data_IF_887505983408
#
_entry.id   IF_887505983408
#
_cell.length_a   1.000
_cell.length_b   1.000
_cell.length_c   1.000
_cell.angle_alpha   90.00
_cell.angle_beta   90.00
_cell.angle_gamma   90.00
#
_symmetry.space_group_name_H-M   'P 1'
#
loop_
_entity.id
_entity.type
_entity.pdbx_description
1 polymer ?
#
# COMPACT_ATOMS: atom_id res chain seq x y z
N UNK A 1 -22.36 -62.35 -43.55
CA UNK A 1 -22.22 -62.45 -42.30
C UNK A 1 -21.56 -60.60 -42.01
N UNK A 2 -22.72 -59.70 -42.25
CA UNK A 2 -22.03 -58.10 -42.19
C UNK A 2 -22.30 -57.62 -40.95
N UNK A 3 -20.87 -57.36 -40.76
CA UNK A 3 -21.08 -56.11 -39.79
C UNK A 3 -19.89 -54.90 -40.53
N UNK A 4 -20.43 -53.68 -39.41
CA UNK A 4 -20.34 -52.71 -40.50
C UNK A 4 -19.03 -51.58 -39.49
N UNK A 5 -18.35 -50.93 -40.41
CA UNK A 5 -17.30 -50.10 -40.20
C UNK A 5 -18.19 -48.98 -39.42
N UNK A 6 -17.92 -48.72 -37.98
CA UNK A 6 -18.41 -47.09 -37.54
C UNK A 6 -17.24 -46.52 -37.10
N UNK A 7 -16.74 -45.38 -38.31
CA UNK A 7 -16.26 -44.23 -38.50
C UNK A 7 -16.97 -43.45 -36.94
N UNK A 8 -15.66 -43.25 -35.44
CA UNK A 8 -15.98 -42.25 -34.56
C UNK A 8 -15.63 -40.89 -35.48
N UNK A 9 -17.05 -40.17 -35.10
CA UNK A 9 -16.60 -38.81 -35.12
C UNK A 9 -15.92 -37.91 -34.11
N UNK A 10 -15.09 -37.59 -34.19
CA UNK A 10 -14.66 -36.76 -32.69
C UNK A 10 -15.21 -35.35 -33.14
N UNK A 11 -16.65 -34.87 -32.24
CA UNK A 11 -17.08 -33.63 -32.47
C UNK A 11 -16.52 -33.17 -30.71
N UNK A 12 -15.54 -32.24 -30.99
CA UNK A 12 -14.65 -30.89 -30.37
C UNK A 12 -16.12 -30.34 -29.50
N UNK A 13 -16.65 -30.98 -28.40
CA UNK A 13 -17.60 -30.23 -27.66
C UNK A 13 -16.31 -28.92 -27.08
N UNK A 14 -16.56 -27.65 -28.04
CA UNK A 14 -15.90 -26.37 -27.54
C UNK A 14 -17.09 -25.67 -26.84
N UNK A 15 -16.91 -26.16 -25.14
CA UNK A 15 -18.33 -25.03 -23.92
C UNK A 15 -17.24 -24.22 -24.10
N UNK A 16 -18.33 -22.81 -24.92
CA UNK A 16 -17.90 -21.51 -25.05
C UNK A 16 -18.92 -21.19 -23.45
N UNK A 17 -17.73 -21.21 -22.58
CA UNK A 17 -17.80 -20.19 -20.96
C UNK A 17 -18.86 -18.89 -21.68
N UNK A 18 -20.46 -18.55 -21.31
CA UNK A 18 -20.44 -17.50 -21.26
C UNK A 18 -19.93 -16.20 -20.98
N UNK A 19 -20.00 -15.46 -22.11
CA UNK A 19 -19.06 -13.66 -21.50
C UNK A 19 -19.66 -13.48 -20.31
N UNK A 20 -19.51 -13.26 -19.15
CA UNK A 20 -19.70 -12.38 -18.36
C UNK A 20 -20.66 -11.02 -18.52
N UNK A 21 -21.76 -10.55 -18.35
CA UNK A 21 -22.66 -9.03 -18.96
C UNK A 21 -21.48 -8.18 -18.66
N UNK A 22 -21.47 -7.44 -19.34
CA UNK A 22 -20.66 -6.05 -19.75
C UNK A 22 -21.36 -5.43 -18.42
N UNK A 23 -21.04 -5.47 -16.84
CA UNK A 23 -21.58 -4.33 -16.41
C UNK A 23 -20.92 -3.03 -16.33
N UNK A 24 -21.81 -1.85 -16.86
CA UNK A 24 -21.51 -0.48 -17.12
C UNK A 24 -20.34 0.08 -16.34
N UNK A 25 -19.27 0.22 -16.11
CA UNK A 25 -18.49 0.83 -15.06
C UNK A 25 -18.72 2.49 -14.92
N UNK A 26 -18.73 2.89 -13.69
CA UNK A 26 -19.16 3.97 -13.19
C UNK A 26 -18.15 4.57 -13.08
N UNK A 27 -17.59 5.65 -13.00
CA UNK A 27 -16.46 6.55 -12.22
C UNK A 27 -17.13 7.09 -10.85
N UNK A 28 -16.36 7.05 -9.94
CA UNK A 28 -17.27 8.17 -8.43
C UNK A 28 -16.81 9.21 -8.58
N UNK A 29 -17.77 9.92 -8.66
CA UNK A 29 -17.54 11.93 -8.76
C UNK A 29 -17.34 12.36 -7.47
N UNK A 30 -16.60 12.63 -7.40
CA UNK A 30 -15.72 13.84 -6.08
C UNK A 30 -15.82 15.14 -6.76
N UNK A 31 -16.03 16.63 -5.97
CA UNK A 31 -15.59 17.63 -6.85
C UNK A 31 -14.22 17.55 -6.63
N UNK A 32 -13.68 18.19 -7.67
CA UNK A 32 -12.22 18.99 -7.64
C UNK A 32 -11.10 17.50 -7.41
N UNK A 33 -11.40 16.32 -7.89
CA UNK A 33 -10.48 14.96 -7.50
C UNK A 33 -10.62 14.55 -8.82
N UNK A 34 -9.47 13.90 -9.63
CA UNK A 34 -10.03 13.57 -10.79
C UNK A 34 -10.86 11.86 -10.37
N UNK A 35 -11.75 10.87 -11.06
CA UNK A 35 -12.94 10.41 -10.45
C UNK A 35 -12.01 8.45 -11.29
N UNK A 36 -11.57 8.86 -12.22
CA UNK A 36 -10.97 8.04 -13.09
C UNK A 36 -10.24 6.68 -13.00
N UNK A 37 -10.07 6.75 -11.60
CA UNK A 37 -9.30 5.54 -11.06
C UNK A 37 -9.92 4.49 -9.89
N UNK A 38 -11.53 4.88 -9.67
CA UNK A 38 -12.41 4.25 -8.51
C UNK A 38 -13.45 3.71 -9.97
N UNK A 39 -13.76 2.60 -9.42
CA UNK A 39 -15.36 2.85 -10.71
C UNK A 39 -15.98 1.61 -9.76
N UNK A 40 -17.30 1.54 -9.44
CA UNK A 40 -18.61 0.90 -9.30
C UNK A 40 -18.94 0.24 -10.12
N UNK A 41 -18.95 -0.96 -9.88
CA UNK A 41 -19.81 -2.23 -10.76
C UNK A 41 -19.84 -3.79 -9.81
N UNK A 42 -21.04 -2.84 -8.76
CA UNK A 42 -21.26 -4.22 -7.83
C UNK A 42 -22.05 -5.33 -8.32
N UNK A 43 -21.68 -6.49 -8.02
CA UNK A 43 -22.46 -7.76 -8.34
C UNK A 43 -23.83 -8.39 -7.34
N UNK A 44 -24.32 -8.66 -8.51
CA UNK A 44 -26.14 -8.45 -7.92
C UNK A 44 -25.65 -9.78 -6.47
N UNK A 45 -25.20 -10.64 -6.85
CA UNK A 45 -25.37 -12.05 -6.14
C UNK A 45 -24.85 -11.63 -4.28
N UNK A 46 -25.30 -12.30 -3.57
CA UNK A 46 -25.10 -12.01 -2.33
C UNK A 46 -24.52 -13.39 -1.85
N UNK A 47 -23.88 -13.27 -0.53
CA UNK A 47 -23.57 -14.26 0.43
C UNK A 47 -24.80 -14.77 1.16
N UNK A 48 -24.79 -15.91 1.25
CA UNK A 48 -25.86 -16.21 2.21
C UNK A 48 -25.10 -16.00 4.13
N UNK A 49 -26.50 -15.54 4.29
CA UNK A 49 -25.86 -14.92 5.88
C UNK A 49 -25.36 -16.13 6.82
N UNK A 50 -25.88 -17.15 6.87
CA UNK A 50 -24.89 -18.35 7.29
C UNK A 50 -23.36 -18.65 7.11
N UNK A 51 -23.47 -18.06 5.91
CA UNK A 51 -21.80 -18.91 5.17
C UNK A 51 -20.77 -17.48 5.82
N UNK A 52 -21.44 -16.43 6.27
CA UNK A 52 -20.58 -15.47 6.44
C UNK A 52 -20.41 -15.61 8.16
N UNK A 53 -21.61 -16.10 8.80
CA UNK A 53 -21.36 -16.01 10.10
C UNK A 53 -20.22 -16.90 11.06
N UNK A 54 -19.63 -15.94 12.20
CA UNK A 54 -18.23 -16.44 12.81
C UNK A 54 -18.35 -17.94 13.12
N UNK A 55 -17.64 -19.08 13.81
CA UNK A 55 -17.29 -20.27 14.44
C UNK A 55 -18.75 -20.13 15.78
N UNK A 56 -19.52 -21.07 15.78
CA UNK A 56 -20.27 -21.06 17.10
C UNK A 56 -19.80 -21.11 18.18
N UNK A 57 -18.22 -22.08 18.30
CA UNK A 57 -17.64 -21.36 19.78
C UNK A 57 -17.13 -19.80 20.17
N UNK A 58 -17.07 -19.07 19.18
CA UNK A 58 -16.39 -17.68 18.88
C UNK A 58 -18.15 -17.05 19.40
N UNK A 59 -19.38 -16.99 19.06
CA UNK A 59 -20.35 -16.59 19.26
C UNK A 59 -20.58 -16.87 20.70
N UNK A 60 -19.93 -18.32 21.52
CA UNK A 60 -20.66 -18.83 22.80
C UNK A 60 -19.51 -18.14 23.50
N UNK A 61 -18.38 -18.11 23.32
CA UNK A 61 -17.32 -17.57 24.05
C UNK A 61 -17.74 -16.18 24.98
N UNK A 62 -17.62 -16.53 25.82
CA UNK A 62 -18.29 -15.35 27.14
C UNK A 62 -16.96 -14.09 26.94
N UNK A 63 -16.97 -13.64 25.67
CA UNK A 63 -16.34 -12.50 25.53
C UNK A 63 -17.73 -11.38 25.62
N UNK A 64 -17.12 -10.76 26.81
CA UNK A 64 -17.86 -9.59 27.04
C UNK A 64 -18.61 -8.58 25.65
N UNK A 65 -19.96 -9.14 25.76
CA UNK A 65 -20.15 -8.68 23.99
C UNK A 65 -20.30 -7.00 23.73
N UNK A 66 -19.94 -6.40 24.67
CA UNK A 66 -19.95 -4.88 24.67
C UNK A 66 -18.49 -4.47 24.66
N UNK A 67 -17.43 -5.71 24.46
CA UNK A 67 -15.70 -4.81 24.33
C UNK A 67 -15.22 -5.27 23.01
N UNK A 68 -15.75 -5.92 22.38
CA UNK A 68 -15.44 -6.80 20.83
C UNK A 68 -15.80 -5.68 19.80
N UNK A 69 -15.53 -5.07 18.70
CA UNK A 69 -15.60 -4.39 17.95
C UNK A 69 -16.36 -4.90 17.01
N UNK A 70 -15.63 -6.06 16.28
CA UNK A 70 -16.44 -6.97 15.12
C UNK A 70 -15.14 -7.96 15.01
N UNK A 71 -15.94 -9.41 14.40
CA UNK A 71 -15.58 -10.50 14.02
C UNK A 71 -14.94 -10.04 12.41
N UNK A 72 -13.73 -10.49 11.89
CA UNK A 72 -13.26 -10.39 10.31
C UNK A 72 -12.80 -11.56 9.81
N UNK A 73 -13.68 -11.69 8.95
CA UNK A 73 -12.77 -12.96 7.49
C UNK A 73 -12.64 -11.61 6.28
N UNK A 74 -10.78 -12.11 6.26
CA UNK A 74 -9.79 -11.40 5.35
C UNK A 74 -9.83 -12.36 4.17
N UNK A 75 -10.02 -12.06 3.09
CA UNK A 75 -9.57 -12.91 2.11
C UNK A 75 -8.62 -12.21 0.68
N UNK A 76 -7.54 -12.27 0.33
CA UNK A 76 -6.60 -11.31 -0.18
C UNK A 76 -6.20 -12.59 -1.33
N UNK A 77 -6.16 -11.74 -2.74
CA UNK A 77 -5.53 -12.46 -3.78
C UNK A 77 -4.55 -11.57 -4.58
N UNK A 78 -3.51 -12.02 -4.82
CA UNK A 78 -2.39 -10.97 -5.21
C UNK A 78 -1.92 -12.38 -6.54
N UNK A 79 -1.91 -11.58 -7.72
CA UNK A 79 -1.99 -12.21 -9.28
C UNK A 79 -0.80 -11.08 -9.68
N UNK A 80 0.01 -11.81 -10.21
CA UNK A 80 0.92 -11.49 -10.81
C UNK A 80 1.09 -11.86 -12.98
N UNK A 81 0.40 -10.72 -13.52
CA UNK A 81 0.06 -10.98 -14.87
C UNK A 81 1.24 -10.99 -15.52
N UNK A 82 1.39 -11.77 -16.74
CA UNK A 82 2.33 -11.68 -17.87
C UNK A 82 2.70 -10.49 -18.43
N UNK A 83 1.52 -9.56 -18.38
CA UNK A 83 1.91 -8.42 -19.21
C UNK A 83 3.04 -7.47 -18.07
N UNK A 84 3.33 -7.74 -16.53
CA UNK A 84 4.23 -7.52 -15.56
C UNK A 84 3.08 -6.78 -14.35
N UNK A 85 1.72 -6.44 -15.01
CA UNK A 85 1.00 -5.63 -13.87
C UNK A 85 0.53 -6.80 -13.05
N UNK A 86 0.28 -6.32 -11.26
CA UNK A 86 -0.57 -7.11 -10.66
C UNK A 86 -1.64 -6.94 -9.96
N UNK A 87 -2.75 -7.90 -9.68
CA UNK A 87 -4.31 -7.74 -9.95
C UNK A 87 -4.31 -8.25 -8.49
N UNK A 88 -4.97 -7.40 -7.43
CA UNK A 88 -5.38 -7.80 -6.49
C UNK A 88 -7.02 -8.16 -6.36
N UNK A 89 -7.19 -9.03 -5.51
CA UNK A 89 -8.55 -9.08 -4.82
C UNK A 89 -8.37 -8.77 -3.25
N UNK A 90 -9.23 -8.26 -2.75
CA UNK A 90 -9.21 -8.08 -1.32
C UNK A 90 -10.94 -7.98 -0.88
N UNK A 91 -11.43 -9.47 -0.26
CA UNK A 91 -12.26 -9.69 0.46
C UNK A 91 -12.29 -9.35 1.38
N UNK A 92 -13.58 -8.57 2.50
CA UNK A 92 -13.49 -8.21 3.86
C UNK A 92 -14.97 -8.31 4.19
N UNK A 93 -15.21 -9.44 5.24
CA UNK A 93 -16.39 -9.48 5.74
C UNK A 93 -16.39 -9.04 7.39
N UNK A 94 -17.28 -8.28 8.16
CA UNK A 94 -17.11 -7.86 9.50
C UNK A 94 -18.47 -8.34 9.84
N UNK A 95 -18.31 -9.12 10.89
CA UNK A 95 -19.45 -9.59 11.66
C UNK A 95 -19.86 -8.27 12.77
N UNK A 96 -21.23 -8.03 13.33
CA UNK A 96 -21.25 -6.72 14.46
C UNK A 96 -21.96 -7.48 15.35
N UNK A 97 -21.42 -7.78 16.53
CA UNK A 97 -21.83 -8.24 17.87
C UNK A 97 -22.72 -7.44 18.49
N UNK A 98 -22.46 -6.06 18.59
CA UNK A 98 -22.63 -5.11 19.60
C UNK A 98 -22.56 -3.64 18.52
N UNK A 99 -23.74 -2.68 19.15
CA UNK A 99 -23.80 -0.92 18.96
C UNK A 99 -22.54 -0.50 18.95
N UNK A 100 -21.91 -0.63 20.16
CA UNK A 100 -20.01 0.03 20.23
C UNK A 100 -19.54 -0.22 19.09
N UNK A 101 -19.09 -1.78 18.60
CA UNK A 101 -18.61 -2.06 17.34
C UNK A 101 -19.50 -1.25 15.98
N UNK A 102 -20.60 -0.55 15.86
CA UNK A 102 -21.05 -0.42 14.70
C UNK A 102 -20.65 0.94 14.79
N UNK A 103 -20.57 1.81 15.70
CA UNK A 103 -20.64 3.17 16.30
C UNK A 103 -19.23 3.51 15.89
N UNK A 104 -18.04 2.72 16.15
CA UNK A 104 -16.99 3.25 15.62
C UNK A 104 -16.24 2.25 14.50
N UNK A 105 -16.60 1.00 14.25
CA UNK A 105 -16.08 0.61 13.05
C UNK A 105 -17.66 0.31 11.88
N UNK A 106 -18.73 0.91 11.89
CA UNK A 106 -19.36 1.02 10.82
C UNK A 106 -18.87 1.19 8.94
N UNK A 107 -17.94 1.69 9.03
CA UNK A 107 -17.38 2.32 7.92
C UNK A 107 -16.21 1.23 7.37
N UNK A 108 -15.99 1.27 6.54
CA UNK A 108 -14.86 0.22 5.94
C UNK A 108 -14.08 1.34 4.95
N UNK A 109 -12.65 1.09 4.76
CA UNK A 109 -11.77 1.65 3.42
C UNK A 109 -11.05 0.94 3.00
N UNK A 110 -10.68 1.68 1.95
CA UNK A 110 -9.57 1.04 1.12
C UNK A 110 -8.72 2.07 0.73
N UNK A 111 -7.41 2.03 0.38
CA UNK A 111 -6.18 3.20 -0.68
C UNK A 111 -6.07 2.59 -2.04
N UNK A 112 -6.32 3.67 -2.49
CA UNK A 112 -5.81 3.07 -3.85
C UNK A 112 -4.82 4.58 -3.90
N UNK A 113 -3.45 4.76 -5.28
CA UNK A 113 -2.96 5.05 -5.49
C UNK A 113 -3.26 5.88 -7.07
N UNK A 114 -3.88 6.32 -7.42
CA UNK A 114 -4.57 7.60 -8.56
C UNK A 114 -3.64 7.15 -9.68
N UNK A 115 -2.31 7.47 -9.23
CA UNK A 115 -1.03 7.24 -10.04
C UNK A 115 -1.03 5.90 -11.37
N UNK A 116 -0.94 5.00 -10.35
CA UNK A 116 -0.36 3.77 -10.47
C UNK A 116 -1.51 2.58 -10.69
N UNK A 117 -2.92 2.96 -10.05
CA UNK A 117 -3.45 2.12 -9.66
C UNK A 117 -5.21 1.74 -10.22
N UNK A 118 -5.87 1.19 -10.40
CA UNK A 118 -7.16 1.48 -10.50
C UNK A 118 -7.93 0.62 -9.62
N UNK A 119 -8.97 0.98 -8.97
CA UNK A 119 -10.41 -0.06 -8.17
C UNK A 119 -11.49 -0.37 -8.40
N UNK A 120 -12.13 -1.62 -8.55
CA UNK A 120 -13.66 -1.68 -8.85
C UNK A 120 -14.14 -2.39 -7.73
N UNK A 121 -14.74 -1.62 -7.26
CA UNK A 121 -15.83 -2.06 -5.80
C UNK A 121 -17.14 -3.01 -6.81
N UNK A 122 -16.75 -4.65 -6.48
CA UNK A 122 -17.50 -5.24 -6.75
C UNK A 122 -18.41 -5.63 -5.95
N UNK A 123 -18.18 -5.44 -4.63
CA UNK A 123 -19.57 -5.84 -3.93
C UNK A 123 -19.45 -4.96 -2.57
N UNK A 124 -20.20 -4.15 -2.08
CA UNK A 124 -20.04 -3.20 -0.71
C UNK A 124 -21.30 -2.74 -0.45
N UNK A 125 -22.06 -3.99 0.85
CA UNK A 125 -23.30 -3.78 1.30
C UNK A 125 -23.19 -4.40 2.83
N UNK A 126 -24.34 -4.32 3.57
CA UNK A 126 -24.97 -4.68 4.91
C UNK A 126 -25.57 -5.87 4.42
N UNK A 127 -25.75 -7.26 4.99
CA UNK A 127 -26.53 -8.15 5.43
C UNK A 127 -27.38 -8.58 6.63
N UNK A 128 -28.54 -8.52 6.87
CA UNK A 128 -29.46 -8.81 8.09
C UNK A 128 -29.53 -9.93 8.67
N UNK A 129 -29.74 -10.07 9.96
CA UNK A 129 -29.84 -11.31 10.26
C UNK A 129 -30.85 -12.29 9.48
N UNK A 130 -31.83 -11.96 9.09
CA UNK A 130 -32.91 -12.25 8.18
C UNK A 130 -32.45 -12.65 7.01
N UNK A 131 -31.16 -12.16 6.74
CA UNK A 131 -30.76 -12.25 5.19
C UNK A 131 -31.42 -10.97 4.26
N UNK A 132 -31.87 -10.05 4.59
CA UNK A 132 -31.78 -8.64 3.81
C UNK A 132 -30.83 -7.82 3.70
N UNK A 133 -30.49 -7.68 2.23
CA UNK A 133 -29.62 -6.63 1.73
C UNK A 133 -29.32 -5.09 1.37
N UNK A 134 -29.10 -4.79 2.29
CA UNK A 134 -28.89 -2.88 1.95
C UNK A 134 -27.17 -2.67 1.13
N UNK A 135 -27.53 -2.46 0.34
CA UNK A 135 -26.29 -1.91 -0.66
C UNK A 135 -25.77 -0.54 0.08
N UNK A 136 -24.66 -0.41 0.00
CA UNK A 136 -23.73 1.18 0.24
C UNK A 136 -24.27 2.22 -0.65
N UNK A 137 -24.64 3.45 -0.54
CA UNK A 137 -25.01 4.34 -1.45
C UNK A 137 -23.55 4.80 -1.98
N UNK A 138 -23.99 4.84 -3.45
CA UNK A 138 -22.32 5.33 -4.09
C UNK A 138 -21.91 6.73 -4.04
N UNK A 139 -23.41 7.62 -3.74
CA UNK A 139 -23.40 9.06 -3.80
C UNK A 139 -23.22 9.45 -2.30
N UNK A 140 -22.82 8.39 -1.09
CA UNK A 140 -22.10 8.35 0.39
C UNK A 140 -20.88 8.14 0.44
N UNK A 141 -20.39 7.58 -0.78
CA UNK A 141 -18.74 7.12 -0.66
C UNK A 141 -17.83 8.77 -1.16
N UNK A 142 -17.30 8.60 -0.02
CA UNK A 142 -16.09 9.47 -0.08
C UNK A 142 -14.60 9.11 -0.19
N UNK A 143 -13.92 9.93 -0.97
CA UNK A 143 -12.24 10.70 -1.54
C UNK A 143 -11.80 11.05 -0.93
N UNK A 144 -11.05 10.92 0.34
CA UNK A 144 -10.18 11.74 0.78
C UNK A 144 -8.72 11.14 0.98
N UNK A 145 -8.18 12.44 0.21
CA UNK A 145 -6.66 12.10 -0.19
C UNK A 145 -6.08 12.75 1.26
N UNK A 146 -4.84 12.18 0.93
CA UNK A 146 -4.07 11.73 2.97
C UNK A 146 -4.05 13.48 3.35
N UNK A 147 -4.39 13.57 4.12
CA UNK A 147 -5.08 15.07 5.06
C UNK A 147 -4.04 15.77 5.69
N UNK A 148 -3.10 15.15 5.51
CA UNK A 148 -1.90 16.04 6.49
C UNK A 148 -1.48 17.53 5.68
N UNK A 149 -1.77 18.35 6.54
CA UNK A 149 -0.98 19.50 6.04
C UNK A 149 0.04 19.86 5.07
N UNK A 150 -0.29 21.11 3.90
CA UNK A 150 0.35 20.53 2.80
C UNK A 150 1.38 19.38 2.04
N UNK A 151 0.30 17.95 2.22
CA UNK A 151 0.83 17.29 1.64
C UNK A 151 -0.37 17.45 -0.03
N UNK A 152 0.23 17.39 -1.12
CA UNK A 152 -0.30 17.23 -2.06
C UNK A 152 -0.09 15.99 -3.03
N UNK A 153 -1.13 14.11 -2.54
CA UNK A 153 -0.91 13.47 -2.96
C UNK A 153 -1.69 13.03 -4.05
N UNK A 154 -1.11 11.80 -4.75
CA UNK A 154 -2.05 10.46 -5.52
C UNK A 154 -2.96 9.75 -4.70
N UNK A 155 -2.42 9.49 -3.35
CA UNK A 155 -2.94 8.25 -2.64
C UNK A 155 -4.41 8.86 -1.88
N UNK A 156 -5.53 8.25 -1.91
CA UNK A 156 -7.05 8.48 -1.92
C UNK A 156 -7.25 7.05 -1.16
N UNK A 157 -7.89 7.56 0.06
CA UNK A 157 -8.71 6.74 0.76
C UNK A 157 -9.78 6.57 0.39
N UNK A 158 -10.61 5.19 -0.19
CA UNK A 158 -11.85 5.23 -0.27
C UNK A 158 -12.78 5.14 0.97
N UNK A 159 -13.62 5.51 1.42
CA UNK A 159 -14.58 5.36 2.65
C UNK A 159 -15.63 4.78 1.94
N UNK A 160 -16.40 4.07 2.30
CA UNK A 160 -17.61 3.21 2.57
C UNK A 160 -18.29 3.48 3.51
N UNK A 161 -20.09 4.14 3.81
CA UNK A 161 -20.49 4.22 4.60
C UNK A 161 -21.39 2.96 4.79
N UNK A 162 -21.89 2.14 5.36
CA UNK A 162 -22.57 0.60 5.20
C UNK A 162 -24.12 1.40 6.13
N UNK A 163 -25.23 0.97 5.07
CA UNK A 163 -26.31 1.37 5.84
C UNK A 163 -27.16 0.23 6.18
N UNK A 164 -28.02 0.83 7.67
CA UNK A 164 -28.36 -0.22 7.81
C UNK A 164 -28.38 -1.23 9.34
N UNK A 165 -26.71 -1.29 9.80
CA UNK A 165 -26.27 -1.62 10.77
C UNK A 165 -27.04 -1.97 11.83
N UNK A 166 -27.31 -3.07 12.03
CA UNK A 166 -27.92 -3.12 13.89
C UNK A 166 -27.13 -4.65 14.66
N UNK A 167 -27.22 -4.92 15.97
CA UNK A 167 -26.40 -5.79 16.33
C UNK A 167 -26.82 -7.22 15.63
N UNK A 168 -25.73 -8.15 15.09
CA UNK A 168 -26.04 -9.39 14.36
C UNK A 168 -25.76 -9.06 12.53
N UNK A 169 -25.28 -7.56 12.50
CA UNK A 169 -25.27 -7.81 11.02
C UNK A 169 -23.49 -8.13 10.50
N UNK A 170 -23.95 -7.99 8.83
CA UNK A 170 -22.59 -8.54 8.89
C UNK A 170 -22.26 -7.68 7.29
N UNK A 171 -20.94 -6.91 7.10
CA UNK A 171 -20.79 -5.86 6.50
C UNK A 171 -19.83 -6.86 5.39
N UNK A 172 -20.08 -6.27 3.73
CA UNK A 172 -19.07 -7.30 2.97
C UNK A 172 -19.10 -6.35 2.13
N UNK A 173 -17.38 -6.21 1.92
CA UNK A 173 -16.66 -5.41 0.66
C UNK A 173 -15.89 -6.53 0.15
N UNK A 174 -16.05 -6.41 -1.63
CA UNK A 174 -15.09 -6.99 -2.08
C UNK A 174 -14.29 -5.75 -3.78
N UNK A 175 -13.06 -6.09 -3.66
CA UNK A 175 -12.51 -4.90 -4.57
C UNK A 175 -11.59 -5.25 -5.01
N UNK A 176 -11.70 -5.32 -6.30
CA UNK A 176 -10.06 -5.77 -7.49
C UNK A 176 -9.45 -4.16 -7.93
N UNK A 177 -8.22 -4.61 -7.36
CA UNK A 177 -7.18 -3.08 -7.78
C UNK A 177 -6.56 -4.40 -8.32
N UNK A 178 -6.07 -2.92 -9.72
CA UNK A 178 -4.67 -3.59 -10.56
C UNK A 178 -3.69 -2.01 -10.41
N UNK A 179 -2.64 -2.70 -9.76
CA UNK A 179 -1.28 -2.17 -10.36
C UNK A 179 -0.74 -1.72 -11.28
N UNK A 180 -0.52 -0.85 -12.13
CA UNK A 180 0.19 -0.50 -13.71
C UNK A 180 1.79 -0.43 -12.88
N UNK A 181 2.57 -2.14 -12.78
CA UNK A 181 4.00 -2.23 -12.37
C UNK A 181 4.81 -0.58 -13.52
N UNK A 182 4.35 -0.92 -14.67
CA UNK A 182 4.99 -0.26 -15.51
C UNK A 182 5.33 1.46 -14.98
N UNK A 183 4.20 1.92 -14.70
CA UNK A 183 4.32 3.55 -14.36
C UNK A 183 5.07 3.43 -12.72
N UNK A 184 5.61 2.46 -11.95
CA UNK A 184 6.33 2.79 -10.85
C UNK A 184 7.45 2.62 -11.06
N UNK A 185 8.43 3.38 -10.42
CA UNK A 185 9.78 3.73 -10.08
C UNK A 185 10.50 2.36 -9.18
N UNK A 186 10.00 1.85 -8.17
CA UNK A 186 10.48 0.85 -7.67
C UNK A 186 9.67 -0.58 -7.36
N UNK A 187 10.29 -1.62 -7.10
CA UNK A 187 9.32 -2.63 -7.77
C UNK A 187 7.94 -2.73 -6.53
N UNK A 188 7.22 -3.75 -6.86
CA UNK A 188 5.86 -3.48 -6.36
C UNK A 188 6.09 -4.82 -5.29
N UNK A 189 5.72 -4.34 -4.23
CA UNK A 189 5.61 -5.10 -3.09
C UNK A 189 4.20 -4.28 -2.15
N UNK A 190 4.20 -5.20 -0.83
CA UNK A 190 2.87 -5.77 -0.55
C UNK A 190 3.19 -6.11 1.02
N UNK A 191 2.66 -4.87 2.07
CA UNK A 191 2.41 -6.20 3.47
C UNK A 191 0.91 -6.12 3.64
N UNK A 192 0.99 -7.57 4.15
CA UNK A 192 -0.80 -7.82 4.51
C UNK A 192 -0.15 -7.95 6.15
N UNK A 193 -1.18 -7.68 7.30
CA UNK A 193 -1.50 -7.92 8.46
C UNK A 193 -2.32 -9.26 8.79
N UNK A 194 -1.70 -10.72 8.98
CA UNK A 194 -2.28 -11.99 9.48
C UNK A 194 -3.06 -11.31 10.57
N UNK A 195 -2.70 -10.84 11.25
CA UNK A 195 -3.23 -10.29 12.81
C UNK A 195 -3.48 -9.00 12.69
N UNK A 196 -4.50 -8.40 13.76
CA UNK A 196 -4.79 -7.02 13.76
C UNK A 196 -4.80 -6.84 15.52
N UNK A 197 -5.59 -5.46 15.78
CA UNK A 197 -5.93 -5.02 17.34
C UNK A 197 -7.14 -6.24 17.10
N UNK A 198 -7.76 -6.41 16.20
CA UNK A 198 -8.93 -6.98 16.10
C UNK A 198 -8.91 -8.41 16.01
N UNK A 199 -9.68 -9.30 16.68
CA UNK A 199 -9.53 -10.81 16.26
C UNK A 199 -10.52 -10.80 14.90
N UNK A 200 -10.01 -11.85 14.30
CA UNK A 200 -10.04 -12.65 13.01
C UNK A 200 -10.98 -13.85 12.95
N UNK A 201 -11.72 -13.93 12.40
CA UNK A 201 -12.01 -15.42 11.98
C UNK A 201 -10.87 -16.43 10.99
N UNK A 202 -10.57 -15.36 9.86
CA UNK A 202 -9.96 -16.11 8.82
C UNK A 202 -9.05 -14.71 8.22
N UNK A 203 -7.89 -15.04 7.79
CA UNK A 203 -6.72 -14.75 7.02
C UNK A 203 -6.45 -15.88 6.08
N UNK A 204 -6.90 -15.54 4.67
CA UNK A 204 -6.63 -15.98 3.35
C UNK A 204 -6.07 -15.10 2.66
N UNK A 205 -4.50 -15.94 2.00
CA UNK A 205 -3.88 -15.09 1.00
C UNK A 205 -3.44 -16.29 0.09
N UNK A 206 -4.27 -15.58 -1.35
CA UNK A 206 -3.64 -16.40 -2.66
C UNK A 206 -2.70 -15.81 -3.41
N UNK A 207 -1.89 -16.44 -3.60
CA UNK A 207 -0.70 -15.69 -4.42
C UNK A 207 -0.44 -16.91 -5.99
N UNK A 208 -0.95 -16.27 -6.69
CA UNK A 208 -0.62 -16.99 -8.33
C UNK A 208 0.45 -15.97 -9.61
N UNK A 209 0.28 -16.52 -10.43
CA UNK A 209 1.02 -15.94 -11.21
C UNK A 209 0.76 -16.56 -13.00
N UNK A 210 0.66 -16.01 -13.78
CA UNK A 210 0.77 -16.35 -15.59
C UNK A 210 1.92 -17.13 -15.52
N UNK A 211 1.36 -17.89 -16.77
CA UNK A 211 2.64 -18.53 -17.81
C UNK A 211 3.83 -17.66 -18.41
N UNK A 212 4.90 -17.48 -17.87
CA UNK A 212 5.98 -17.03 -18.38
C UNK A 212 6.14 -15.87 -17.80
N UNK A 213 5.44 -15.49 -16.54
CA UNK A 213 5.68 -14.63 -15.99
C UNK A 213 6.64 -14.81 -14.34
N UNK A 214 7.27 -14.02 -13.96
CA UNK A 214 8.11 -14.26 -12.88
C UNK A 214 7.38 -14.61 -11.34
N UNK A 215 7.87 -15.63 -10.40
CA UNK A 215 6.54 -16.02 -9.44
C UNK A 215 7.30 -15.11 -8.46
N UNK A 216 6.04 -14.60 -7.65
CA UNK A 216 6.80 -13.38 -6.41
C UNK A 216 7.47 -14.26 -5.27
N UNK A 217 7.91 -13.76 -5.08
CA UNK A 217 8.38 -14.15 -3.81
C UNK A 217 7.93 -13.60 -1.79
N UNK A 218 7.42 -14.38 -1.37
CA UNK A 218 6.64 -13.88 -0.18
C UNK A 218 7.69 -14.10 1.11
N UNK A 219 7.65 -13.66 2.41
CA UNK A 219 7.98 -14.23 4.19
C UNK A 219 6.72 -13.42 4.51
N UNK A 220 6.63 -14.45 5.30
CA UNK A 220 6.12 -14.28 7.16
C UNK A 220 6.43 -14.59 8.09
N UNK A 221 6.00 -13.77 9.01
CA UNK A 221 6.47 -13.76 10.46
C UNK A 221 5.16 -13.98 11.59
N UNK A 222 4.32 -14.40 10.93
CA UNK A 222 3.34 -15.19 11.62
C UNK A 222 3.42 -16.37 11.73
N UNK A 223 3.34 -17.21 12.54
CA UNK A 223 3.83 -18.41 12.93
C UNK A 223 2.50 -19.26 12.87
N UNK A 224 1.16 -18.96 13.05
CA UNK A 224 -0.09 -19.60 12.77
C UNK A 224 -0.64 -19.43 10.94
N UNK A 225 0.30 -19.05 10.41
CA UNK A 225 -0.31 -19.66 8.69
C UNK A 225 0.27 -20.48 7.78
N UNK A 226 -0.41 -21.28 6.98
CA UNK A 226 -0.19 -23.03 6.54
C UNK A 226 -0.62 -22.20 5.19
N UNK A 227 0.77 -22.39 4.35
CA UNK A 227 0.73 -22.18 2.96
C UNK A 227 1.15 -23.52 2.56
N UNK A 228 -0.03 -23.54 1.38
CA UNK A 228 0.20 -24.59 0.63
C UNK A 228 0.49 -24.35 -1.04
N UNK A 229 0.97 -25.46 -1.76
CA UNK A 229 1.25 -25.55 -3.05
C UNK A 229 -0.46 -25.81 -3.77
N UNK A 230 -0.87 -24.99 -4.16
CA UNK A 230 -2.10 -25.54 -4.70
C UNK A 230 -1.85 -26.08 -6.61
N UNK A 231 -1.32 -25.10 -6.96
CA UNK A 231 -0.71 -25.73 -8.52
C UNK A 231 0.43 -25.17 -8.84
N UNK A 232 0.82 -25.35 -10.00
CA UNK A 232 2.38 -25.12 -10.57
C UNK A 232 2.87 -23.65 -10.35
N UNK A 233 1.09 -22.58 -9.98
CA UNK A 233 1.35 -21.03 -10.30
C UNK A 233 0.62 -20.68 -9.20
N UNK A 234 0.19 -21.79 -8.25
CA UNK A 234 -0.58 -21.54 -6.55
C UNK A 234 -0.26 -21.58 -5.79
N UNK A 235 0.01 -20.44 -4.84
CA UNK A 235 -0.16 -21.03 -3.46
C UNK A 235 -1.10 -20.20 -2.54
N UNK A 236 -1.90 -21.09 -1.81
CA UNK A 236 -2.99 -20.38 -0.46
C UNK A 236 -2.09 -20.98 0.35
N UNK A 237 -2.30 -19.43 1.39
CA UNK A 237 -2.14 -19.01 2.30
C UNK A 237 -2.71 -19.19 3.89
N UNK A 238 -3.15 -19.83 4.58
CA UNK A 238 -4.15 -19.56 5.66
C UNK A 238 -4.29 -19.59 6.80
N UNK A 239 -4.52 -18.67 7.59
CA UNK A 239 -4.81 -18.80 8.88
C UNK A 239 -6.41 -18.77 9.84
N UNK A 240 -6.63 -19.37 10.70
CA UNK A 240 -7.59 -19.64 11.52
C UNK A 240 -8.09 -19.00 12.55
N UNK A 241 -9.52 -18.87 13.43
CA UNK A 241 -9.21 -18.19 14.49
C UNK A 241 -8.09 -17.25 15.56
N UNK A 242 -7.78 -16.11 14.53
CA UNK A 242 -6.39 -15.33 14.71
C UNK A 242 -7.29 -14.80 15.85
N UNK A 243 -6.23 -14.30 17.54
CA UNK A 243 -6.50 -13.56 18.39
C UNK A 243 -5.92 -11.89 17.35
N UNK A 244 -6.82 -11.23 18.45
CA UNK A 244 -6.50 -9.95 18.29
C UNK A 244 -5.19 -9.57 19.26
N UNK A 245 -4.24 -8.98 18.40
CA UNK A 245 -2.64 -8.66 19.16
C UNK A 245 -2.71 -7.76 20.36
N UNK A 246 -2.30 -8.26 20.84
CA UNK A 246 -2.19 -7.19 22.81
C UNK A 246 -0.82 -6.60 22.47
N UNK A 247 -1.32 -5.44 22.26
CA UNK A 247 -0.08 -4.17 22.62
C UNK A 247 -0.06 -3.40 23.32
N UNK A 248 1.08 -2.65 23.79
CA UNK A 248 1.05 -1.55 24.67
C UNK A 248 1.21 -0.26 23.33
N UNK A 249 -0.31 0.60 23.71
CA UNK A 249 -0.67 1.67 22.62
C UNK A 249 0.71 2.61 22.31
N UNK A 250 1.87 2.95 23.42
CA UNK A 250 3.12 3.32 22.93
C UNK A 250 3.71 2.74 22.03
N UNK A 251 3.25 1.59 21.40
CA UNK A 251 4.42 0.73 20.21
C UNK A 251 3.56 1.85 18.83
N UNK A 252 4.91 1.74 17.71
CA UNK A 252 4.22 1.47 16.60
C UNK A 252 3.71 0.19 15.59
N UNK A 253 2.54 0.30 15.71
CA UNK A 253 1.70 -0.87 15.30
C UNK A 253 2.72 -1.68 14.32
N UNK A 254 3.46 -1.11 13.30
CA UNK A 254 4.19 -1.73 12.11
C UNK A 254 5.81 -2.59 12.75
N UNK A 255 5.94 -1.83 14.06
CA UNK A 255 7.44 -3.02 14.78
C UNK A 255 6.99 -4.46 15.33
N UNK A 256 5.39 -4.54 15.60
CA UNK A 256 4.91 -5.81 16.57
C UNK A 256 4.03 -6.47 15.66
N UNK A 257 3.21 -6.02 14.46
CA UNK A 257 2.20 -6.93 14.31
C UNK A 257 2.83 -7.24 13.33
N UNK A 258 2.77 -8.92 13.54
CA UNK A 258 3.25 -9.87 12.22
C UNK A 258 2.34 -9.68 10.98
N UNK A 259 3.56 -9.67 9.86
CA UNK A 259 3.33 -9.19 8.39
C UNK A 259 3.78 -10.45 7.73
N UNK A 260 2.97 -10.61 6.59
CA UNK A 260 3.22 -10.94 5.68
C UNK A 260 3.58 -10.56 4.46
N UNK A 261 4.85 -10.38 3.84
CA UNK A 261 5.17 -9.78 2.74
C UNK A 261 5.25 -10.33 1.54
N UNK A 262 4.52 -10.09 0.51
CA UNK A 262 4.85 -10.38 -0.93
C UNK A 262 5.24 -9.38 -1.77
N UNK A 263 6.46 -9.84 -2.44
CA UNK A 263 7.21 -8.68 -3.49
C UNK A 263 7.38 -9.36 -4.88
N UNK A 264 7.59 -8.93 -6.17
CA UNK A 264 9.02 -8.99 -6.90
C UNK A 264 10.28 -9.18 -6.39
N UNK A 265 10.51 -10.36 -7.45
CA UNK A 265 11.78 -10.39 -6.40
C UNK A 265 12.96 -9.72 -6.62
N UNK A 266 13.60 -8.88 -5.28
CA UNK A 266 14.22 -8.14 -5.39
C UNK A 266 15.91 -8.36 -4.59
N UNK A 267 16.99 -7.53 -4.81
CA UNK A 267 17.75 -7.12 -3.67
C UNK A 267 17.83 -5.60 -3.26
N UNK A 268 18.50 -5.67 -2.21
CA UNK A 268 18.71 -3.97 -1.53
C UNK A 268 19.76 -3.61 -2.32
N UNK A 269 20.96 -4.01 -2.96
CA UNK A 269 21.67 -3.55 -4.14
C UNK A 269 20.63 -2.80 -5.67
N UNK A 270 19.87 -3.94 -5.65
CA UNK A 270 19.25 -3.57 -6.67
C UNK A 270 18.05 -2.34 -7.02
N UNK A 271 17.13 -2.55 -5.37
CA UNK A 271 16.64 -1.01 -4.95
C UNK A 271 17.62 -0.11 -5.07
N UNK A 272 18.96 0.24 -4.24
CA UNK A 272 19.61 1.05 -4.27
C UNK A 272 19.95 1.51 -5.68
N UNK A 273 20.55 0.72 -6.73
CA UNK A 273 20.99 0.93 -7.87
C UNK A 273 19.49 1.51 -9.28
N UNK A 274 18.75 1.06 -9.05
CA UNK A 274 17.75 1.95 -9.52
C UNK A 274 17.10 2.67 -8.95
N UNK A 275 16.74 3.34 -7.80
CA UNK A 275 16.66 4.12 -7.50
C UNK A 275 17.63 5.50 -7.43
N UNK A 276 19.26 4.80 -7.01
CA UNK A 276 20.31 5.63 -7.42
C UNK A 276 20.26 6.82 -8.73
N UNK A 277 20.29 6.01 -9.90
CA UNK A 277 20.51 7.18 -10.70
C UNK A 277 18.96 7.74 -11.15
N UNK A 278 17.83 7.59 -10.77
CA UNK A 278 17.24 8.34 -11.00
C UNK A 278 16.86 9.48 -9.88
N UNK A 279 18.09 9.71 -8.95
CA UNK A 279 17.95 10.61 -7.46
C UNK A 279 19.44 11.89 -8.31
N UNK A 280 19.94 10.95 -8.63
CA UNK A 280 21.48 11.64 -9.41
C UNK A 280 21.48 12.28 -10.77
N UNK A 281 20.19 12.05 -11.10
CA UNK A 281 19.85 12.37 -12.62
C UNK A 281 18.94 14.00 -12.44
N UNK A 282 18.59 14.31 -11.00
CA UNK A 282 18.19 15.37 -10.11
C UNK A 282 18.94 16.39 -9.49
N UNK A 283 20.32 16.28 -9.29
CA UNK A 283 21.39 16.76 -8.75
C UNK A 283 21.31 17.63 -9.75
N UNK A 284 21.83 19.03 -10.07
CA UNK A 284 21.61 20.01 -11.59
C UNK A 284 23.05 20.15 -11.22
N UNK A 285 24.02 20.42 -10.23
CA UNK A 285 25.45 20.79 -10.10
C UNK A 285 25.42 22.34 -10.84
N UNK A 286 24.23 23.15 -11.43
CA UNK A 286 24.75 24.51 -12.29
C UNK A 286 24.95 25.87 -11.64
N UNK A 287 25.34 26.78 -12.42
CA UNK A 287 25.96 28.12 -11.54
C UNK A 287 24.92 28.47 -10.59
N UNK A 288 23.32 28.04 -10.57
CA UNK A 288 22.52 28.42 -9.29
C UNK A 288 22.81 27.80 -8.31
N UNK A 289 23.08 26.29 -8.02
CA UNK A 289 23.30 25.71 -7.05
C UNK A 289 24.52 26.51 -6.09
N UNK A 290 25.64 26.33 -7.48
CA UNK A 290 27.14 27.08 -6.91
C UNK A 290 27.47 28.44 -6.89
N UNK A 291 26.24 29.32 -7.20
CA UNK A 291 26.03 30.40 -6.43
C UNK A 291 25.59 30.58 -5.07
N UNK A 292 24.59 29.76 -4.80
CA UNK A 292 24.00 29.69 -3.79
C UNK A 292 24.80 29.41 -2.95
N UNK A 293 25.98 28.27 -3.09
CA UNK A 293 27.14 27.61 -2.36
C UNK A 293 27.79 28.84 -1.85
N UNK A 294 28.26 29.31 -2.64
CA UNK A 294 29.17 30.14 -2.54
C UNK A 294 28.85 31.46 -1.44
N UNK A 295 27.28 31.88 -1.88
CA UNK A 295 26.77 32.65 -0.74
C UNK A 295 27.03 31.83 0.66
N UNK A 296 26.42 30.63 1.04
CA UNK A 296 26.47 30.13 2.29
C UNK A 296 27.67 30.00 2.87
N UNK A 297 28.56 29.99 1.45
CA UNK A 297 30.18 29.54 2.00
C UNK A 297 30.94 31.09 2.44
N UNK A 298 30.72 31.81 2.40
CA UNK A 298 31.06 33.62 2.67
C UNK A 298 31.82 33.10 4.29
N UNK A 299 33.00 33.36 4.48
CA UNK A 299 33.54 33.45 5.75
C UNK A 299 33.88 32.26 6.49
N UNK A 300 33.78 31.07 5.61
CA UNK A 300 33.99 29.34 6.07
C UNK A 300 34.97 28.84 6.16
N UNK A 301 35.29 28.66 7.14
CA UNK A 301 36.99 28.04 7.19
C UNK A 301 36.87 26.08 7.59
N UNK A 302 35.44 26.07 7.77
CA UNK A 302 35.83 24.50 8.84
C UNK A 302 34.49 23.90 7.44
N UNK A 303 34.76 22.83 7.40
CA UNK A 303 33.93 21.58 6.81
C UNK A 303 32.70 21.13 7.30
N UNK A 304 32.66 20.99 8.88
CA UNK A 304 31.86 21.42 9.81
C UNK A 304 30.81 22.28 9.89
N UNK A 305 31.03 24.07 9.86
CA UNK A 305 30.67 24.83 9.87
C UNK A 305 29.96 25.37 8.76
N UNK A 306 30.82 24.48 7.36
CA UNK A 306 29.95 24.47 6.26
C UNK A 306 28.97 23.49 6.10
N UNK A 307 28.60 22.35 6.60
CA UNK A 307 27.89 21.61 6.77
C UNK A 307 26.57 22.17 7.19
N UNK A 308 27.04 22.50 8.47
CA UNK A 308 25.59 23.38 9.75
C UNK A 308 25.35 24.51 8.78
N UNK A 309 26.14 24.95 7.70
CA UNK A 309 25.34 26.30 6.92
C UNK A 309 24.49 25.73 5.77
N UNK A 310 25.02 24.61 5.18
CA UNK A 310 23.91 24.19 4.66
C UNK A 310 22.73 23.50 4.90
N UNK A 311 23.18 22.49 5.81
CA UNK A 311 22.01 21.94 6.59
C UNK A 311 20.66 23.55 7.22
N UNK A 312 21.50 24.05 8.04
CA UNK A 312 20.42 25.43 8.22
C UNK A 312 19.46 26.09 6.95
N UNK A 313 20.38 26.30 5.99
CA UNK A 313 19.95 27.24 4.81
C UNK A 313 19.19 26.17 4.10
N UNK A 314 19.31 24.54 3.84
CA UNK A 314 17.93 24.05 3.53
C UNK A 314 16.79 23.79 4.53
N UNK A 315 17.20 23.24 5.78
CA UNK A 315 16.29 23.42 6.31
C UNK A 315 15.35 24.47 6.64
N UNK A 316 15.88 25.41 7.01
CA UNK A 316 15.19 26.77 7.71
C UNK A 316 14.85 27.58 6.46
N UNK A 317 15.43 27.62 5.30
CA UNK A 317 14.92 28.49 4.23
C UNK A 317 14.34 27.67 2.81
N UNK A 318 14.30 26.51 3.11
CA UNK A 318 13.15 25.74 2.09
C UNK A 318 12.06 25.27 2.76
N UNK A 319 11.11 26.08 2.68
CA UNK A 319 9.48 25.62 3.32
C UNK A 319 9.31 24.35 3.08
N UNK A 320 9.02 23.11 3.97
CA UNK A 320 8.38 21.53 3.50
C UNK A 320 6.88 22.08 3.15
N UNK A 321 6.73 21.03 1.63
CA UNK A 321 5.53 21.02 0.79
C UNK A 321 5.20 19.70 0.34
N UNK A 322 4.88 18.88 0.97
CA UNK A 322 4.68 17.31 0.19
C UNK A 322 3.90 17.62 -0.83
N UNK A 323 4.72 17.41 -2.46
CA UNK A 323 4.42 17.24 -3.28
C UNK A 323 4.61 15.88 -3.84
N UNK A 324 3.36 14.76 -3.76
CA UNK A 324 3.59 13.81 -3.94
C UNK A 324 2.88 12.69 -5.33
N UNK A 325 2.76 13.95 -5.88
CA UNK A 325 1.74 13.22 -7.46
C UNK A 325 2.84 13.20 -8.24
N UNK A 326 2.15 11.41 -8.85
CA UNK A 326 3.12 10.46 -9.81
C UNK A 326 3.98 10.55 -9.94
N UNK A 327 5.43 10.69 -10.31
CA UNK A 327 7.04 10.14 -10.21
C UNK A 327 7.17 11.17 -9.32
N UNK A 328 6.49 12.14 -9.05
CA UNK A 328 6.92 13.33 -7.61
C UNK A 328 6.61 12.62 -6.38
N UNK A 329 6.49 11.55 -6.52
CA UNK A 329 6.10 11.04 -5.33
C UNK A 329 7.17 9.88 -4.38
N UNK A 330 7.75 9.39 -5.42
CA UNK A 330 9.59 8.73 -5.30
C UNK A 330 10.58 9.51 -5.52
N UNK A 331 10.49 10.37 -6.87
CA UNK A 331 11.67 11.24 -7.90
C UNK A 331 11.50 11.91 -7.14
N UNK A 332 13.16 13.06 -6.73
CA UNK A 332 12.81 14.00 -6.12
C UNK A 332 13.11 15.34 -7.49
N UNK A 333 12.77 16.73 -7.22
CA UNK A 333 12.17 17.54 -8.53
C UNK A 333 14.09 18.20 -8.54
N UNK A 334 14.43 18.64 -9.62
CA UNK A 334 15.16 18.71 -10.30
C UNK A 334 15.77 20.06 -8.79
N UNK A 335 17.58 19.99 -8.34
CA UNK A 335 17.72 21.13 -7.24
C UNK A 335 17.66 22.34 -7.63
N UNK A 336 18.13 22.95 -8.61
CA UNK A 336 18.02 24.08 -9.03
C UNK A 336 16.52 24.74 -9.05
N UNK A 337 15.03 23.91 -8.73
CA UNK A 337 13.90 24.23 -9.30
C UNK A 337 13.55 24.27 -7.62
N UNK A 338 14.00 22.93 -6.30
CA UNK A 338 13.54 23.25 -5.16
C UNK A 338 14.06 24.93 -5.35
N UNK A 339 15.61 25.08 -5.12
CA UNK A 339 16.48 26.11 -4.94
C UNK A 339 15.64 27.66 -5.40
N UNK A 340 15.41 27.30 -6.29
CA UNK A 340 14.32 28.83 -7.00
C UNK A 340 12.96 29.10 -6.49
N UNK A 341 12.15 28.12 -5.83
CA UNK A 341 10.38 27.88 -5.26
C UNK A 341 11.13 28.34 -4.00
N UNK A 342 11.71 27.51 -3.50
CA UNK A 342 12.41 27.70 -2.10
C UNK A 342 11.08 26.45 -1.25
N UNK A 343 10.63 25.73 -1.92
CA UNK A 343 9.63 25.07 -1.18
C UNK A 343 10.21 23.19 -1.97
N UNK A 344 10.03 22.56 -0.99
CA UNK A 344 10.02 21.13 -1.59
C UNK A 344 9.44 20.29 0.06
N UNK A 345 9.55 18.69 -1.07
CA UNK A 345 8.77 17.27 0.25
C UNK A 345 10.14 16.74 0.79
N UNK A 346 10.69 16.18 1.35
CA UNK A 346 11.48 15.59 1.80
C UNK A 346 13.03 14.96 1.20
N UNK A 347 12.22 14.55 -0.12
CA UNK A 347 13.25 14.10 -0.84
C UNK A 347 13.92 14.97 -1.80
N UNK A 348 12.75 16.31 -1.53
CA UNK A 348 12.98 17.63 -2.81
C UNK A 348 14.61 18.11 -2.11
N UNK A 349 14.23 18.31 -0.38
CA UNK A 349 15.10 19.18 0.99
C UNK A 349 16.55 18.53 0.59
N UNK A 350 16.63 16.57 0.60
CA UNK A 350 17.43 15.96 0.81
C UNK A 350 18.45 16.03 -0.35
N UNK A 351 17.69 16.31 -1.87
CA UNK A 351 18.21 16.55 -2.89
C UNK A 351 19.13 17.43 -2.83
N UNK A 352 18.70 18.64 -2.57
CA UNK A 352 19.58 19.94 -2.39
C UNK A 352 20.52 20.01 -1.89
N UNK A 353 20.14 19.22 -0.30
CA UNK A 353 21.52 19.23 0.81
C UNK A 353 22.52 18.56 0.03
N UNK A 354 22.09 17.28 -0.36
CA UNK A 354 23.01 16.49 -1.15
C UNK A 354 23.93 16.97 -2.32
N UNK A 355 23.44 18.20 -3.31
CA UNK A 355 23.90 18.55 -4.12
C UNK A 355 25.13 19.89 -3.69
N UNK A 356 24.58 20.65 -3.15
CA UNK A 356 25.16 21.36 -1.70
C UNK A 356 26.66 21.44 -1.78
N UNK A 357 26.06 19.79 -0.43
CA UNK A 357 27.04 19.02 0.10
C UNK A 357 28.51 18.82 -1.30
N UNK A 358 28.11 18.17 -1.74
CA UNK A 358 29.16 17.69 -2.86
C UNK A 358 29.62 18.40 -3.72
N UNK A 359 28.92 19.77 -4.22
CA UNK A 359 29.55 20.97 -4.77
C UNK A 359 30.77 21.26 -3.85
N UNK A 360 30.46 21.09 -2.48
CA UNK A 360 31.23 21.84 -1.46
C UNK A 360 32.89 20.61 -1.37
N UNK A 361 32.66 19.70 -1.93
CA UNK A 361 33.39 18.78 -1.83
C UNK A 361 33.14 17.48 -0.52
N UNK A 362 32.08 17.38 0.03
CA UNK A 362 31.52 16.65 0.98
C UNK A 362 30.80 15.46 0.15
N UNK A 363 31.49 14.05 1.02
CA UNK A 363 30.59 12.89 0.83
C UNK A 363 29.38 13.07 1.13
N UNK A 364 28.19 13.48 0.46
CA UNK A 364 26.90 13.37 0.96
C UNK A 364 25.95 12.66 0.23
N UNK A 365 25.03 11.73 0.60
CA UNK A 365 23.94 10.94 -0.56
C UNK A 365 22.61 10.62 0.95
N UNK A 366 21.74 10.33 -0.19
CA UNK A 366 20.11 10.41 0.34
C UNK A 366 20.39 8.66 1.12
N UNK A 367 19.57 9.01 2.42
CA UNK A 367 19.14 7.53 2.79
C UNK A 367 17.59 7.34 3.15
N UNK A 368 16.56 6.74 2.89
CA UNK A 368 15.48 5.91 2.68
C UNK A 368 15.42 5.63 4.21
N UNK A 369 14.50 6.40 4.57
CA UNK A 369 13.82 5.93 6.32
C UNK A 369 12.24 5.74 6.58
N UNK A 370 12.16 5.34 7.56
CA UNK A 370 11.00 5.05 8.13
C UNK A 370 10.66 6.01 9.23
N UNK A 371 9.65 6.76 9.38
CA UNK A 371 9.18 8.08 10.37
C UNK A 371 8.23 6.90 10.90
N UNK A 372 7.46 5.73 10.44
CA UNK A 372 6.42 5.17 11.15
C UNK A 372 7.14 3.70 11.73
N UNK A 373 8.40 3.38 11.70
CA UNK A 373 8.87 1.90 12.42
C UNK A 373 10.24 2.98 13.11
N UNK A 374 10.45 1.61 14.07
CA UNK A 374 11.82 1.94 14.88
C UNK A 374 12.70 0.45 14.88
N UNK A 375 12.10 -0.83 14.40
CA UNK A 375 12.67 -1.89 13.62
C UNK A 375 13.15 -2.17 12.68
N UNK A 376 13.99 -3.11 12.86
CA UNK A 376 14.37 -3.56 11.63
C UNK A 376 14.14 -5.02 11.17
N UNK A 377 13.35 -5.89 12.40
CA UNK A 377 13.32 -7.16 12.52
C UNK A 377 11.93 -6.93 11.69
N UNK A 378 11.35 -6.27 11.39
CA UNK A 378 10.11 -6.59 10.04
C UNK A 378 10.17 -6.51 8.87
N UNK A 379 11.62 -5.93 8.64
CA UNK A 379 12.30 -5.85 7.04
C UNK A 379 12.25 -7.59 6.68
N UNK A 380 10.76 -8.03 6.34
CA UNK A 380 11.08 -9.37 5.77
C UNK A 380 11.73 -10.07 4.38
N UNK A 381 12.10 -8.84 3.76
CA UNK A 381 12.16 -9.01 2.41
C UNK A 381 12.66 -7.90 1.84
N UNK A 382 13.78 -8.10 0.64
CA UNK A 382 14.19 -6.81 -0.04
C UNK A 382 12.79 -5.58 -0.54
N UNK A 383 12.49 -5.07 -0.28
CA UNK A 383 11.20 -4.20 -0.80
C UNK A 383 11.16 -2.35 -0.30
N UNK A 384 10.29 -1.80 -0.53
CA UNK A 384 10.43 -0.12 -0.60
C UNK A 384 9.37 0.39 0.39
N UNK A 385 8.04 -0.39 0.25
CA UNK A 385 6.92 -0.23 0.67
C UNK A 385 6.86 0.38 2.11
N UNK A 386 8.27 0.12 2.97
CA UNK A 386 8.96 0.01 4.74
C UNK A 386 9.35 1.38 5.01
N UNK A 387 9.66 2.10 3.43
CA UNK A 387 10.38 3.72 3.62
C UNK A 387 9.08 4.56 3.97
N UNK A 388 8.86 5.38 4.42
CA UNK A 388 7.70 6.88 3.89
C UNK A 388 8.61 8.26 3.71
N UNK A 389 9.97 8.04 3.97
CA UNK A 389 10.76 9.26 4.54
C UNK A 389 12.11 9.16 3.85
N UNK A 390 12.57 10.33 3.67
CA UNK A 390 14.14 10.58 3.07
C UNK A 390 15.08 11.89 4.00
N UNK A 391 16.32 11.14 4.14
CA UNK A 391 17.01 12.30 4.91
C UNK A 391 18.51 12.17 4.09
N UNK A 392 19.29 13.75 4.14
CA UNK A 392 20.60 13.31 4.09
C UNK A 392 21.92 12.67 4.86
N UNK A 393 23.15 11.81 4.76
CA UNK A 393 24.20 11.74 5.17
C UNK A 393 25.16 11.82 4.59
N UNK A 394 26.10 12.48 5.59
CA UNK A 394 27.92 13.30 5.18
C UNK A 394 28.39 12.50 5.94
N UNK A 395 29.79 12.19 5.43
CA UNK A 395 31.05 11.49 5.53
C UNK A 395 31.61 12.68 5.88
N UNK A 396 32.41 13.22 7.33
CA UNK A 396 33.36 13.90 7.49
C UNK A 396 34.78 13.02 7.61
N UNK A 397 36.06 13.63 7.88
CA UNK A 397 36.96 12.92 7.97
C UNK A 397 36.96 11.89 9.22
N UNK A 398 37.46 11.04 9.11
CA UNK A 398 37.21 9.91 9.97
C UNK A 398 36.53 8.87 10.58
N UNK A 399 35.73 8.84 8.92
CA UNK A 399 34.51 7.78 9.07
C UNK A 399 33.14 8.19 10.19
N UNK A 400 33.29 8.99 10.36
CA UNK A 400 32.19 9.82 11.10
C UNK A 400 31.08 10.40 10.10
N UNK A 401 29.81 9.63 10.39
CA UNK A 401 28.71 9.35 9.43
C UNK A 401 27.78 10.82 9.95
N UNK A 402 27.48 11.75 9.88
CA UNK A 402 26.27 12.34 9.99
C UNK A 402 25.13 12.76 9.15
N UNK A 403 24.09 12.10 9.73
CA UNK A 403 22.62 11.91 9.20
C UNK A 403 21.75 12.97 9.88
N UNK A 404 21.52 13.73 8.69
CA UNK A 404 20.38 14.90 9.22
C UNK A 404 19.06 14.82 8.31
N UNK A 405 18.10 15.13 9.00
CA UNK A 405 16.83 15.60 8.80
C UNK A 405 16.57 16.86 8.11
N UNK A 406 15.93 16.91 7.09
CA UNK A 406 15.91 18.12 6.65
C UNK A 406 14.33 18.91 6.94
N UNK A 407 13.84 18.56 7.37
CA UNK A 407 12.43 18.35 7.21
C UNK A 407 11.83 19.58 8.19
N UNK A 408 12.52 19.40 9.46
CA UNK A 408 12.35 20.00 10.95
C UNK A 408 12.79 21.58 10.72
#
# INVERSE_FOLDING_TARGET
MNIRFFAAILGAICAIAPASPIIAKVAITHAGVPTEFVYWAPEVASFRYASLLPSRNRLESKLTIDQTAYYSTRRFGVHFLANGDVKETIFISRYYPSRVGIRNHGNMSFWVDAFSQNAMIEQAYTLLPDGTRADVEKKAIQLVADSEDNIFTDSFEVILPYAGLEPGAITVLKVQRITKVKSMVLPWSRNFFPQTFLPHRKFELVLSWDEGGDPPIWKTDYEGINCTLKSIRTVLCVAEDIPAYQADPDIRYLDVLPAFVVAKYNTWPGIVRRYRSRFMSQLSGGSEIQNSLKKIALNISSSEELLDQIHRFVSQKVRYVGLEKGLGGIIPRPTALTLRRKYGDCKDKTALFVDLARIAGLEAYPVLTSSDRRSTRKLLLPATHYFDHMVACVRIQGDIEHCVDLTD
#
